data_IF_748077521430
#
_entry.id   IF_748077521430
#
_cell.length_a   1.000
_cell.length_b   1.000
_cell.length_c   1.000
_cell.angle_alpha   90.00
_cell.angle_beta   90.00
_cell.angle_gamma   90.00
#
_symmetry.space_group_name_H-M   'P 1'
#
loop_
_entity.id
_entity.type
_entity.pdbx_description
1 polymer ?
#
# COMPACT_ATOMS: atom_id res chain seq x y z
N UNK A 1 8.67 -11.52 -1.03
CA UNK A 1 8.38 -10.24 -1.69
C UNK A 1 7.28 -9.55 -0.52
N UNK A 2 7.61 -8.35 -0.13
CA UNK A 2 6.88 -7.54 0.73
C UNK A 2 6.52 -5.92 -0.38
N UNK A 3 5.64 -5.74 0.51
CA UNK A 3 5.07 -3.98 -0.57
C UNK A 3 6.08 -3.32 -0.69
N UNK A 4 7.05 -3.20 0.11
CA UNK A 4 8.28 -2.24 0.11
C UNK A 4 9.37 -2.70 -0.98
N UNK A 5 9.30 -3.94 -1.17
CA UNK A 5 10.35 -4.62 -2.37
C UNK A 5 9.94 -3.99 -3.44
N UNK A 6 8.16 -4.76 -3.75
CA UNK A 6 7.69 -4.36 -5.20
C UNK A 6 7.53 -2.84 -5.52
N UNK A 7 7.53 -2.12 -3.77
CA UNK A 7 7.62 -0.24 -4.71
C UNK A 7 8.79 0.29 -4.80
N UNK A 8 9.72 -0.49 -4.23
CA UNK A 8 11.06 -0.05 -5.12
C UNK A 8 11.74 -0.57 -6.40
N UNK A 9 10.87 -1.15 -7.04
CA UNK A 9 11.23 -2.42 -8.12
C UNK A 9 10.04 -1.49 -9.08
N UNK A 10 9.70 0.36 -8.66
CA UNK A 10 8.41 0.28 -9.27
C UNK A 10 7.28 -0.36 -10.16
N UNK A 11 6.62 -1.20 -9.25
CA UNK A 11 6.08 -2.06 -9.53
C UNK A 11 4.48 -1.92 -7.99
N UNK A 12 3.61 -1.57 -9.39
CA UNK A 12 2.25 -0.77 -8.10
C UNK A 12 1.68 -2.43 -8.26
N UNK A 13 1.27 -2.61 -6.41
CA UNK A 13 0.57 -4.09 -6.44
C UNK A 13 -1.12 -3.62 -6.65
N UNK A 14 -1.88 -4.83 -6.76
CA UNK A 14 -3.05 -4.58 -6.21
C UNK A 14 -3.57 -3.87 -4.79
N UNK A 15 -2.69 -4.40 -3.97
CA UNK A 15 -2.94 -3.62 -2.10
C UNK A 15 -2.56 -2.30 -2.23
N UNK A 16 -1.60 -1.22 -3.11
CA UNK A 16 -0.88 -0.32 -3.33
C UNK A 16 -2.63 0.70 -4.14
N UNK A 17 -3.36 -0.05 -5.26
CA UNK A 17 -4.21 0.40 -5.84
C UNK A 17 -5.46 0.09 -5.45
N UNK A 18 -5.87 -0.79 -4.40
CA UNK A 18 -7.11 -0.51 -2.85
C UNK A 18 -6.89 0.48 -2.54
N UNK A 19 -5.74 0.37 -1.84
CA UNK A 19 -5.23 1.40 -0.58
C UNK A 19 -5.39 3.21 -1.26
N UNK A 20 -5.31 3.20 -2.85
CA UNK A 20 -5.02 4.63 -3.32
C UNK A 20 -6.23 4.66 -3.50
N UNK A 21 -7.28 3.98 -4.02
CA UNK A 21 -8.31 3.71 -4.48
C UNK A 21 -9.67 4.42 -3.32
N UNK A 22 -9.48 3.28 -1.94
CA UNK A 22 -9.85 3.79 -0.48
C UNK A 22 -9.11 5.01 -0.05
N UNK A 23 -8.36 5.89 0.17
CA UNK A 23 -7.88 7.00 0.08
C UNK A 23 -8.09 8.18 -0.52
N UNK A 24 -9.11 8.20 -1.42
CA UNK A 24 -8.60 8.47 -3.23
C UNK A 24 -7.36 9.45 -3.23
N UNK A 25 -6.37 8.93 -3.75
CA UNK A 25 -4.74 9.00 -3.50
C UNK A 25 -4.44 8.52 -5.06
N UNK A 26 -3.43 8.93 -5.56
CA UNK A 26 -3.02 8.37 -7.05
C UNK A 26 -1.89 6.97 -6.81
N UNK A 27 -2.10 6.06 -7.33
CA UNK A 27 -1.53 4.81 -6.97
C UNK A 27 -0.14 5.01 -7.13
N UNK A 28 1.04 5.77 -8.05
CA UNK A 28 2.09 6.03 -8.08
C UNK A 28 2.49 6.50 -6.97
N UNK A 29 1.77 7.59 -6.34
CA UNK A 29 1.54 8.32 -4.87
C UNK A 29 1.73 7.54 -3.93
N UNK A 30 1.08 6.46 -3.68
CA UNK A 30 0.94 5.51 -2.76
C UNK A 30 2.67 4.36 -2.67
N UNK A 31 2.42 3.96 -4.24
CA UNK A 31 3.98 3.53 -4.41
C UNK A 31 5.56 4.16 -3.79
N UNK A 32 5.25 5.39 -4.60
CA UNK A 32 6.35 6.21 -3.94
C UNK A 32 6.63 6.67 -2.39
N UNK A 33 5.26 6.16 -1.89
CA UNK A 33 5.74 6.79 -0.05
C UNK A 33 5.51 5.25 0.50
N UNK A 34 5.18 3.97 0.29
CA UNK A 34 5.51 2.82 0.36
C UNK A 34 7.46 2.64 0.13
N UNK A 35 7.38 3.22 -1.28
CA UNK A 35 9.18 2.90 -1.53
C UNK A 35 9.91 3.62 -0.80
N UNK A 36 9.83 5.12 -0.34
CA UNK A 36 9.91 6.00 0.52
C UNK A 36 10.07 5.39 2.32
N UNK A 37 9.24 4.27 2.74
CA UNK A 37 9.33 4.00 3.72
C UNK A 37 8.37 5.11 4.90
N UNK A 38 7.39 5.84 3.90
CA UNK A 38 6.86 7.13 4.87
C UNK A 38 5.25 6.56 4.85
N UNK A 39 4.81 5.36 3.98
CA UNK A 39 3.68 4.64 4.10
C UNK A 39 3.72 3.35 3.53
N UNK A 40 2.89 2.44 4.86
CA UNK A 40 2.65 1.12 5.61
C UNK A 40 1.61 0.30 5.13
N UNK A 41 2.02 -0.15 3.70
CA UNK A 41 0.50 -1.20 4.00
C UNK A 41 0.87 -3.01 4.13
N UNK A 42 0.24 -2.99 5.50
CA UNK A 42 0.18 -4.38 6.29
C UNK A 42 -0.45 -5.49 5.12
N UNK A 43 -0.19 -6.21 4.66
CA UNK A 43 -0.82 -6.58 3.47
C UNK A 43 0.03 -8.64 3.86
N UNK A 44 -0.42 -8.86 4.68
CA UNK A 44 0.57 -10.28 5.02
C UNK A 44 -0.36 -11.61 3.83
N UNK A 45 0.63 -11.88 3.31
CA UNK A 45 -0.21 -13.15 2.36
C UNK A 45 -1.31 -14.27 2.67
N UNK A 46 -1.30 -14.78 3.47
CA UNK A 46 -2.14 -15.38 4.78
C UNK A 46 -2.93 -14.96 5.23
N UNK A 47 -3.46 -13.28 5.51
CA UNK A 47 -4.36 -12.88 6.23
C UNK A 47 -5.20 -12.34 4.55
N UNK A 48 -4.68 -12.34 3.40
CA UNK A 48 -4.90 -11.54 2.26
C UNK A 48 -6.26 -12.84 1.97
N UNK A 49 -5.79 -14.14 2.17
CA UNK A 49 -6.40 -15.16 1.65
C UNK A 49 -7.95 -15.65 2.81
N UNK A 50 -7.85 -14.51 3.92
CA UNK A 50 -8.82 -14.75 4.69
C UNK A 50 -9.40 -13.30 4.72
N UNK A 51 -9.60 -12.63 3.49
CA UNK A 51 -10.32 -11.69 3.30
C UNK A 51 -9.54 -10.63 4.06
N UNK A 52 -8.93 -9.94 4.30
CA UNK A 52 -8.58 -8.72 4.76
C UNK A 52 -8.30 -7.70 3.62
N UNK A 53 -8.99 -6.73 4.59
CA UNK A 53 -8.90 -5.31 2.93
C UNK A 53 -7.95 -4.57 3.54
N UNK A 54 -6.95 -4.87 2.51
CA UNK A 54 -5.70 -3.79 2.72
C UNK A 54 -5.72 -2.49 3.19
N UNK A 55 -4.89 -1.57 3.93
CA UNK A 55 -5.12 0.26 4.43
C UNK A 55 -3.85 0.34 4.57
N UNK A 56 -3.73 1.86 4.05
CA UNK A 56 -2.20 2.64 4.47
C UNK A 56 -2.11 3.46 5.77
N UNK A 57 -1.11 3.13 6.19
CA UNK A 57 -1.00 3.91 7.08
C UNK A 57 0.23 4.66 7.09
N UNK A 58 0.20 6.13 7.12
CA UNK A 58 1.29 7.27 6.84
C UNK A 58 0.91 8.30 6.33
N UNK A 59 1.66 9.10 6.47
CA UNK A 59 1.57 10.78 6.55
C UNK A 59 0.24 11.13 5.58
N UNK A 60 1.00 10.52 4.22
CA UNK A 60 -0.25 10.68 2.77
C UNK A 60 -1.67 10.48 2.91
N UNK A 61 -1.87 9.60 4.11
CA UNK A 61 -3.60 8.95 3.99
C UNK A 61 -4.16 9.77 5.30
N UNK A 62 -5.55 9.22 5.22
CA UNK A 62 -6.36 10.01 6.55
C UNK A 62 -6.04 8.97 7.80
N UNK A 63 -6.24 9.81 8.51
CA UNK A 63 -5.69 9.48 10.15
C UNK A 63 -6.35 7.80 10.37
N UNK A 64 -5.97 6.96 11.17
CA UNK A 64 -6.36 6.15 11.53
C UNK A 64 -7.23 5.46 12.31
#
# INVERSE_FOLDING_TARGET
>A
MTQMEAARKGIITEEMRFVAQREELDAELVREEVARGRLVIPANKVHLKKHLQPMGIGIACKCK
#
